data_IF_205083498241
#
_entry.id   IF_205083498241
#
_cell.length_a   1.000
_cell.length_b   1.000
_cell.length_c   1.000
_cell.angle_alpha   90.00
_cell.angle_beta   90.00
_cell.angle_gamma   90.00
#
_symmetry.space_group_name_H-M   'P 1'
#
loop_
_entity.id
_entity.type
_entity.pdbx_description
1 polymer ?
#
# COMPACT_ATOMS: atom_id res chain seq x y z
N UNK A 1 15.76 8.69 -9.35
CA UNK A 1 15.93 7.42 -9.77
C UNK A 1 16.54 6.86 -8.33
N UNK A 2 16.51 5.31 -7.82
CA UNK A 2 16.46 5.03 -6.52
C UNK A 2 18.06 4.80 -6.54
N UNK A 3 18.38 4.46 -5.32
CA UNK A 3 19.45 4.01 -4.47
C UNK A 3 19.98 2.98 -4.62
N UNK A 4 21.00 2.70 -4.59
CA UNK A 4 22.07 1.11 -4.77
C UNK A 4 21.24 -0.07 -3.30
N UNK A 5 21.18 1.05 -2.47
CA UNK A 5 20.59 0.28 -0.92
C UNK A 5 18.79 -0.05 -1.43
N UNK A 6 18.60 0.19 -2.07
CA UNK A 6 16.71 0.19 -2.35
C UNK A 6 17.09 -1.51 -2.40
N UNK A 7 15.70 -1.97 -0.97
CA UNK A 7 15.80 -3.69 -1.29
C UNK A 7 15.00 -4.36 -2.65
N UNK A 8 14.68 -3.79 -3.29
CA UNK A 8 14.29 -4.40 -4.29
C UNK A 8 15.11 -4.61 -5.52
N UNK A 9 15.07 -5.90 -6.42
CA UNK A 9 15.64 -5.75 -7.59
C UNK A 9 14.87 -5.31 -8.36
N UNK A 10 15.08 -5.42 -10.02
CA UNK A 10 15.28 -4.67 -11.24
C UNK A 10 13.20 -4.92 -11.65
N UNK A 11 13.11 -5.87 -11.53
CA UNK A 11 11.70 -6.58 -11.60
C UNK A 11 10.76 -5.96 -10.78
N UNK A 12 10.70 -6.01 -9.38
CA UNK A 12 10.13 -5.34 -8.28
C UNK A 12 10.02 -3.92 -8.41
N UNK A 13 11.31 -2.97 -8.74
CA UNK A 13 11.54 -1.68 -9.51
C UNK A 13 10.14 -1.38 -9.93
N UNK A 14 10.23 -2.19 -11.14
CA UNK A 14 9.48 -1.52 -12.94
C UNK A 14 8.21 -1.94 -12.43
N UNK A 15 7.69 -3.22 -11.72
CA UNK A 15 6.47 -2.91 -11.21
C UNK A 15 6.08 -2.05 -10.37
N UNK A 16 6.84 -1.21 -8.80
CA UNK A 16 6.60 0.04 -8.43
C UNK A 16 6.55 0.94 -9.35
N UNK A 17 7.25 1.05 -9.99
CA UNK A 17 7.39 2.53 -11.22
C UNK A 17 5.91 2.70 -11.75
N UNK A 18 5.81 1.37 -12.01
CA UNK A 18 3.82 1.46 -12.76
C UNK A 18 3.05 1.84 -11.78
N UNK A 19 3.00 1.45 -10.54
CA UNK A 19 1.90 2.00 -9.43
C UNK A 19 2.18 3.57 -8.93
N UNK A 20 3.60 3.58 -8.86
CA UNK A 20 3.74 5.35 -8.79
C UNK A 20 3.59 6.56 -10.04
N UNK A 21 3.56 5.93 -11.59
CA UNK A 21 2.91 6.40 -12.20
C UNK A 21 1.40 6.33 -12.41
N UNK A 22 0.79 5.95 -11.57
CA UNK A 22 -0.40 5.33 -11.69
C UNK A 22 -0.98 6.34 -10.03
N UNK A 23 -0.14 6.54 -9.29
CA UNK A 23 -0.37 7.86 -8.35
C UNK A 23 -0.07 9.08 -8.94
N UNK A 24 0.58 9.50 -10.12
CA UNK A 24 0.82 10.81 -10.53
C UNK A 24 2.01 10.99 -10.15
N UNK A 25 2.85 10.34 -9.54
CA UNK A 25 4.20 10.46 -8.67
C UNK A 25 5.54 10.98 -10.10
N UNK A 26 6.08 11.56 -9.97
CA UNK A 26 7.25 11.94 -11.03
C UNK A 26 8.44 11.11 -10.98
N UNK A 27 8.53 10.06 -9.62
CA UNK A 27 9.49 9.20 -9.40
C UNK A 27 9.04 8.43 -8.44
N UNK A 28 9.88 6.75 -8.63
CA UNK A 28 9.61 6.13 -7.52
C UNK A 28 10.17 6.24 -6.42
N UNK A 29 9.70 6.13 -4.83
CA UNK A 29 10.60 6.80 -3.67
C UNK A 29 11.31 5.31 -3.51
N UNK A 30 12.80 5.56 -2.99
CA UNK A 30 13.24 4.34 -2.69
C UNK A 30 12.74 4.02 -1.28
N UNK A 31 13.17 2.74 -1.02
CA UNK A 31 12.72 1.81 0.40
C UNK A 31 14.08 1.33 1.30
N UNK A 32 15.15 2.45 1.30
CA UNK A 32 16.01 2.15 2.31
C UNK A 32 16.19 2.64 3.22
N UNK A 33 15.28 3.07 3.89
CA UNK A 33 14.70 3.61 5.13
C UNK A 33 16.17 4.41 5.84
N UNK A 34 17.37 4.84 5.14
CA UNK A 34 17.85 6.05 5.72
C UNK A 34 17.62 6.98 5.59
N UNK A 35 17.64 7.89 6.66
CA UNK A 35 17.56 9.06 6.95
C UNK A 35 17.99 10.35 5.37
N UNK A 36 19.18 10.15 5.45
CA UNK A 36 19.75 11.08 4.53
C UNK A 36 19.97 10.01 3.18
N UNK A 37 18.15 9.79 2.74
CA UNK A 37 18.05 9.51 1.54
C UNK A 37 17.47 10.51 0.44
N UNK A 38 17.79 11.13 -0.52
CA UNK A 38 17.39 11.88 -1.36
C UNK A 38 15.98 11.20 -1.95
N UNK A 39 16.82 10.25 -2.22
CA UNK A 39 15.97 9.07 -3.42
C UNK A 39 14.72 8.71 -2.41
N UNK A 40 14.61 8.46 -1.27
CA UNK A 40 13.44 8.19 0.01
C UNK A 40 12.41 9.16 -0.19
N UNK A 41 12.44 10.18 -0.83
CA UNK A 41 11.77 11.52 -0.60
C UNK A 41 9.99 11.48 -1.39
N UNK A 42 9.09 11.03 -0.37
CA UNK A 42 7.90 10.96 -1.41
C UNK A 42 7.18 12.23 -2.27
N UNK A 43 6.82 12.13 -3.34
CA UNK A 43 6.56 12.52 -4.38
C UNK A 43 5.37 13.58 -3.79
N UNK A 44 5.67 15.25 -4.18
CA UNK A 44 4.40 15.74 -3.49
C UNK A 44 2.90 15.55 -5.00
N UNK A 45 2.04 14.65 -4.60
CA UNK A 45 0.96 14.28 -5.19
C UNK A 45 -0.35 13.90 -4.12
N UNK A 46 -1.07 13.88 -4.74
CA UNK A 46 -2.56 13.50 -4.11
C UNK A 46 -3.12 12.11 -3.78
N UNK A 47 -4.14 12.30 -2.79
CA UNK A 47 -4.43 10.81 -1.98
C UNK A 47 -5.31 9.74 -2.79
N UNK A 48 -5.04 8.51 -2.94
CA UNK A 48 -6.23 7.66 -3.32
C UNK A 48 -7.39 7.35 -2.91
N UNK A 49 -8.14 7.07 -3.78
CA UNK A 49 -9.43 7.20 -3.57
C UNK A 49 -9.83 5.55 -4.08
N UNK A 50 -10.49 4.72 -3.36
CA UNK A 50 -10.45 3.39 -3.15
C UNK A 50 -11.96 2.79 -3.62
N UNK A 51 -12.80 2.68 -4.77
CA UNK A 51 -13.88 1.91 -4.65
C UNK A 51 -14.26 0.94 -4.21
N UNK A 52 -15.07 0.74 -3.38
CA UNK A 52 -15.37 -0.66 -2.40
C UNK A 52 -16.36 -1.27 -2.97
N UNK A 53 -16.60 -1.74 -3.90
CA UNK A 53 -18.02 -2.64 -4.41
C UNK A 53 -18.39 -4.09 -3.48
N UNK A 54 -19.10 -3.96 -2.73
CA UNK A 54 -19.80 -4.64 -1.68
C UNK A 54 -21.72 -5.33 -1.68
N UNK A 55 -21.77 -6.77 -2.19
CA UNK A 55 -23.25 -6.77 -2.10
C UNK A 55 -23.89 -6.37 -0.81
N UNK A 56 -25.17 -5.99 -1.35
CA UNK A 56 -26.07 -5.18 0.17
C UNK A 56 -25.87 -6.10 1.64
N UNK A 57 -26.00 -7.63 1.33
CA UNK A 57 -26.32 -8.59 2.17
C UNK A 57 -25.22 -8.66 3.01
N UNK A 58 -23.66 -7.96 2.44
CA UNK A 58 -22.72 -7.84 3.81
C UNK A 58 -22.67 -7.03 4.42
N UNK A 59 -23.68 -5.64 4.51
CA UNK A 59 -24.05 -4.95 5.68
C UNK A 59 -25.30 -5.29 6.68
N UNK A 60 -25.06 -6.41 6.38
CA UNK A 60 -26.83 -6.72 7.09
C UNK A 60 -25.83 -7.20 8.15
N UNK A 61 -25.54 -7.15 9.29
CA UNK A 61 -25.36 -6.62 10.73
C UNK A 61 -25.97 -8.60 11.62
N UNK A 62 -27.07 -8.67 10.90
CA UNK A 62 -27.85 -10.11 11.10
C UNK A 62 -27.05 -11.08 11.05
N UNK A 63 -25.80 -10.86 10.07
CA UNK A 63 -24.94 -12.27 9.65
C UNK A 63 -23.55 -12.25 10.66
N UNK A 64 -23.18 -11.94 11.35
CA UNK A 64 -22.10 -11.37 12.40
C UNK A 64 -22.48 -13.35 13.25
N UNK A 65 -21.06 -13.78 12.61
CA UNK A 65 -21.49 -15.37 13.96
C UNK A 65 -20.33 -14.48 15.09
N UNK A 66 -21.72 -14.96 15.79
CA UNK A 66 -21.17 -14.16 17.42
C UNK A 66 -19.68 -15.10 18.10
N UNK A 67 -18.61 -14.44 17.97
CA UNK A 67 -17.33 -14.75 17.90
C UNK A 67 -17.24 -14.35 19.55
N UNK A 68 -17.84 -14.79 20.84
CA UNK A 68 -18.04 -15.09 21.80
C UNK A 68 -18.48 -16.23 22.84
N UNK A 69 -17.83 -17.34 22.00
CA UNK A 69 -17.60 -18.58 23.13
C UNK A 69 -15.59 -18.36 23.01
N UNK A 70 -14.95 -17.53 23.79
CA UNK A 70 -13.98 -17.94 24.49
C UNK A 70 -13.79 -19.46 25.55
N UNK A 71 -12.84 -19.75 26.01
CA UNK A 71 -12.61 -21.37 26.41
C UNK A 71 -12.88 -21.13 27.81
N UNK A 72 -13.82 -21.97 28.51
CA UNK A 72 -14.45 -22.07 29.41
C UNK A 72 -13.02 -23.45 30.07
N UNK A 73 -12.56 -22.79 30.90
CA UNK A 73 -11.29 -23.69 31.30
C UNK A 73 -11.50 -24.77 31.97
#
# INVERSE_FOLDING_TARGET
TVCARDPRDLDQRRAAAVGAMGFGWDRLPCLCETDDCDAATTPPVGGVVIHVIARHDTLDTTNQPSDSEGPRG
#
